data_IF_071631588001
#
_entry.id   IF_071631588001
#
_cell.length_a   1.000
_cell.length_b   1.000
_cell.length_c   1.000
_cell.angle_alpha   90.00
_cell.angle_beta   90.00
_cell.angle_gamma   90.00
#
_symmetry.space_group_name_H-M   'P 1'
#
loop_
_entity.id
_entity.type
_entity.pdbx_description
1 polymer ?
#
# COMPACT_ATOMS: atom_id res chain seq x y z
N UNK A 1 -39.89 2.10 -19.62
CA UNK A 1 -39.44 2.89 -18.70
C UNK A 1 -38.02 2.53 -18.07
N UNK A 2 -36.97 2.10 -19.00
CA UNK A 2 -36.20 1.06 -18.27
C UNK A 2 -34.80 1.46 -18.03
N UNK A 3 -34.64 0.84 -16.72
CA UNK A 3 -33.56 1.46 -16.01
C UNK A 3 -32.61 0.48 -15.87
N UNK A 4 -31.97 0.55 -16.81
CA UNK A 4 -30.25 -0.16 -17.02
C UNK A 4 -29.37 0.77 -16.04
N UNK A 5 -29.57 -0.65 -15.30
CA UNK A 5 -28.56 -0.55 -13.99
C UNK A 5 -27.30 -0.96 -14.71
N UNK A 6 -26.32 0.23 -15.02
CA UNK A 6 -24.92 -0.05 -15.64
C UNK A 6 -24.15 -0.26 -14.68
N UNK A 7 -23.70 -1.18 -13.74
CA UNK A 7 -22.82 -1.17 -12.54
C UNK A 7 -21.83 -0.79 -13.16
N UNK A 8 -21.55 0.46 -13.54
CA UNK A 8 -20.14 1.02 -13.99
C UNK A 8 -19.25 0.73 -13.23
N UNK A 9 -18.48 -0.39 -13.90
CA UNK A 9 -17.00 -1.24 -13.58
C UNK A 9 -15.71 -0.21 -12.98
N UNK A 10 -15.76 0.70 -12.16
CA UNK A 10 -14.78 1.42 -11.20
C UNK A 10 -14.09 2.18 -11.57
N UNK A 11 -13.00 1.16 -12.85
CA UNK A 11 -11.75 1.86 -13.19
C UNK A 11 -11.61 1.70 -14.55
N UNK A 12 -12.25 1.69 -15.89
CA UNK A 12 -12.50 2.08 -16.74
C UNK A 12 -12.92 3.42 -17.42
N UNK A 13 -11.84 3.92 -18.25
CA UNK A 13 -12.48 5.18 -18.90
C UNK A 13 -13.09 4.67 -20.14
N UNK A 14 -14.63 5.03 -20.33
CA UNK A 14 -15.68 4.58 -21.11
C UNK A 14 -14.87 5.31 -22.95
N UNK A 15 -13.53 5.68 -22.57
CA UNK A 15 -13.47 6.99 -23.64
C UNK A 15 -12.12 6.25 -24.24
N UNK A 16 -11.80 6.10 -25.39
CA UNK A 16 -10.21 5.90 -26.06
C UNK A 16 -9.58 7.16 -25.22
N UNK A 17 -8.40 6.43 -24.81
CA UNK A 17 -7.01 7.71 -24.38
C UNK A 17 -7.26 8.77 -25.44
N UNK A 18 -7.02 8.51 -26.82
CA UNK A 18 -6.94 9.07 -28.17
C UNK A 18 -8.50 10.38 -27.92
N UNK A 19 -9.04 10.22 -27.42
CA UNK A 19 -10.22 10.91 -27.37
C UNK A 19 -10.31 11.71 -26.21
N UNK A 20 -9.86 11.84 -25.53
CA UNK A 20 -9.21 13.39 -24.49
C UNK A 20 -8.88 14.17 -24.65
N UNK A 21 -9.44 15.55 -24.32
CA UNK A 21 -8.85 16.50 -24.32
C UNK A 21 -7.78 16.43 -23.49
N UNK A 22 -6.03 17.02 -23.85
CA UNK A 22 -5.27 16.93 -22.62
C UNK A 22 -5.26 17.46 -21.43
N UNK A 23 -6.15 18.54 -21.41
CA UNK A 23 -6.80 19.05 -19.83
C UNK A 23 -7.51 17.84 -18.82
N UNK A 24 -8.04 16.82 -19.74
CA UNK A 24 -8.69 16.02 -18.90
C UNK A 24 -7.34 14.49 -19.09
N UNK A 25 -7.04 14.39 -19.77
CA UNK A 25 -5.77 13.52 -19.71
C UNK A 25 -5.11 13.52 -18.64
N UNK A 26 -4.59 14.69 -18.64
CA UNK A 26 -3.59 15.37 -17.21
C UNK A 26 -4.39 15.17 -15.65
N UNK A 27 -5.58 15.19 -15.81
CA UNK A 27 -6.45 15.46 -14.49
C UNK A 27 -6.44 13.62 -14.29
N UNK A 28 -6.74 12.77 -15.13
CA UNK A 28 -6.72 11.30 -14.77
C UNK A 28 -5.24 10.97 -14.58
N UNK A 29 -4.54 11.34 -15.24
CA UNK A 29 -3.16 10.94 -14.48
C UNK A 29 -3.16 11.72 -13.23
N UNK A 30 -3.33 12.74 -12.66
CA UNK A 30 -3.51 12.93 -11.41
C UNK A 30 -4.40 11.93 -10.69
N UNK A 31 -5.25 11.66 -10.77
CA UNK A 31 -6.28 10.80 -10.27
C UNK A 31 -6.62 9.56 -10.09
N UNK A 32 -5.18 9.17 -11.05
CA UNK A 32 -4.96 7.58 -11.21
C UNK A 32 -3.33 7.35 -10.28
N UNK A 33 -2.57 8.31 -9.79
CA UNK A 33 -1.86 8.17 -9.23
C UNK A 33 -1.94 8.87 -7.65
N UNK A 34 -2.88 9.42 -7.35
CA UNK A 34 -3.49 9.16 -6.13
C UNK A 34 -4.32 8.35 -5.47
N UNK A 35 -4.67 7.21 -6.43
CA UNK A 35 -5.76 6.33 -6.25
C UNK A 35 -4.50 5.20 -6.41
N UNK A 36 -3.26 5.14 -7.31
CA UNK A 36 -2.31 4.39 -7.17
C UNK A 36 -1.22 4.56 -5.55
N UNK A 37 -1.50 5.71 -4.72
CA UNK A 37 -0.49 5.95 -3.51
C UNK A 37 -1.50 5.53 -2.64
N UNK A 38 -2.56 5.76 -2.67
CA UNK A 38 -3.94 5.31 -1.81
C UNK A 38 -3.77 3.49 -1.63
N UNK A 39 -3.73 2.81 -2.82
CA UNK A 39 -3.58 1.15 -2.82
C UNK A 39 -1.95 0.99 -2.28
N UNK A 40 -0.94 2.13 -2.44
CA UNK A 40 0.31 1.66 -2.22
C UNK A 40 0.52 1.47 -0.62
N UNK A 41 0.04 2.45 0.25
CA UNK A 41 0.28 2.91 1.44
C UNK A 41 -0.96 1.94 2.21
N UNK A 42 -1.72 1.57 2.14
CA UNK A 42 -3.04 0.46 2.08
C UNK A 42 -2.31 -1.13 2.19
N UNK A 43 -0.95 -1.41 1.05
CA UNK A 43 -0.43 -2.41 0.48
C UNK A 43 0.61 -2.34 2.16
N UNK A 44 1.33 -1.55 1.99
CA UNK A 44 2.33 -1.22 2.98
C UNK A 44 1.47 -1.60 4.53
N UNK A 45 0.53 -0.87 5.10
CA UNK A 45 -0.02 -0.84 6.17
C UNK A 45 -0.51 -2.74 6.37
N UNK A 46 -1.12 -2.69 5.76
CA UNK A 46 -1.45 -4.19 5.44
C UNK A 46 -0.18 -5.31 5.92
N UNK A 47 0.87 -5.49 4.99
CA UNK A 47 1.80 -5.93 5.57
C UNK A 47 2.73 -5.64 6.79
N UNK A 48 2.88 -4.18 7.32
CA UNK A 48 2.80 -4.02 8.80
C UNK A 48 2.26 -4.56 9.54
N UNK A 49 0.50 -4.93 9.40
CA UNK A 49 -0.13 -5.61 10.22
C UNK A 49 0.31 -6.62 10.14
N UNK A 50 0.34 -7.80 9.04
CA UNK A 50 0.66 -9.38 9.27
C UNK A 50 2.00 -9.76 9.69
N UNK A 51 3.25 -8.42 9.58
CA UNK A 51 4.15 -8.66 10.24
C UNK A 51 4.06 -8.60 12.02
N UNK A 52 3.09 -7.23 12.64
CA UNK A 52 3.14 -7.33 13.59
C UNK A 52 1.85 -8.32 14.79
N UNK A 53 1.45 -8.93 14.06
CA UNK A 53 0.28 -10.11 14.02
C UNK A 53 0.81 -11.57 13.94
N UNK A 54 2.16 -11.37 13.58
CA UNK A 54 3.27 -12.73 13.19
C UNK A 54 2.22 -13.75 12.55
N UNK A 55 1.44 -13.56 11.61
CA UNK A 55 0.64 -14.21 10.52
C UNK A 55 1.28 -15.39 9.45
N UNK A 56 2.51 -15.08 9.97
CA UNK A 56 3.44 -16.16 9.13
C UNK A 56 3.97 -17.23 9.88
N UNK A 57 4.03 -17.38 10.78
CA UNK A 57 4.36 -18.22 12.24
C UNK A 57 3.07 -18.92 12.47
N UNK A 58 1.79 -18.41 12.27
CA UNK A 58 0.48 -18.75 12.75
C UNK A 58 -0.26 -19.76 11.29
N UNK A 59 0.62 -19.26 9.82
CA UNK A 59 -0.39 -20.14 9.19
C UNK A 59 1.03 -21.20 8.68
N UNK A 60 2.20 -21.16 9.32
CA UNK A 60 3.30 -22.71 9.09
C UNK A 60 4.34 -22.12 8.00
N UNK A 61 4.18 -20.63 7.63
CA UNK A 61 5.58 -20.11 6.45
C UNK A 61 6.33 -19.51 7.52
N UNK A 62 7.71 -19.60 6.90
CA UNK A 62 8.86 -19.85 7.96
C UNK A 62 9.14 -18.00 7.83
N UNK A 63 8.64 -17.55 7.31
CA UNK A 63 8.70 -15.96 7.71
C UNK A 63 7.92 -14.89 6.68
N UNK A 64 7.23 -14.15 6.86
CA UNK A 64 6.17 -13.08 5.93
C UNK A 64 6.62 -12.95 4.26
N UNK A 65 7.70 -13.26 4.44
CA UNK A 65 8.47 -12.71 2.84
C UNK A 65 8.23 -14.18 2.16
N UNK A 66 8.16 -15.41 2.36
CA UNK A 66 7.10 -16.24 2.08
C UNK A 66 5.89 -16.55 1.99
N UNK A 67 5.68 -16.11 3.02
CA UNK A 67 4.25 -16.30 2.89
C UNK A 67 3.72 -15.39 1.85
N UNK A 68 4.09 -13.79 1.95
CA UNK A 68 3.70 -12.78 0.88
C UNK A 68 3.99 -13.34 -0.51
N UNK A 69 5.41 -14.23 -0.91
CA UNK A 69 5.67 -14.55 -2.31
C UNK A 69 4.61 -15.61 -2.34
N UNK A 70 3.83 -16.46 -1.70
CA UNK A 70 3.09 -17.69 -1.52
C UNK A 70 1.28 -17.16 -2.30
N UNK A 71 1.51 -16.53 -1.40
CA UNK A 71 -0.13 -15.52 -1.66
C UNK A 71 -0.06 -14.78 -3.07
N UNK A 72 0.69 -13.77 -2.92
CA UNK A 72 0.37 -12.50 -3.91
C UNK A 72 1.31 -13.03 -4.98
N UNK A 73 2.51 -14.48 -5.24
CA UNK A 73 2.56 -14.98 -6.49
C UNK A 73 3.51 -13.93 -7.32
N UNK A 74 4.51 -13.50 -6.29
CA UNK A 74 5.36 -12.72 -6.44
C UNK A 74 7.00 -12.75 -5.97
N UNK A 75 8.14 -12.80 -6.89
CA UNK A 75 9.49 -13.17 -6.29
C UNK A 75 9.66 -12.38 -4.56
N UNK A 76 10.30 -13.69 -3.99
CA UNK A 76 11.06 -13.54 -2.53
C UNK A 76 11.68 -12.04 -2.22
N UNK A 77 12.63 -11.45 -3.91
CA UNK A 77 12.66 -10.13 -3.66
C UNK A 77 11.92 -8.89 -3.67
N UNK A 78 10.93 -8.97 -4.36
CA UNK A 78 10.16 -7.84 -4.23
C UNK A 78 9.23 -8.38 -2.56
N UNK A 79 8.84 -9.22 -2.03
CA UNK A 79 8.04 -9.58 -0.48
C UNK A 79 9.24 -9.09 0.18
N UNK A 80 10.33 -9.31 0.07
CA UNK A 80 11.14 -8.47 1.42
C UNK A 80 11.19 -7.12 0.79
N UNK A 81 11.11 -6.65 -0.04
CA UNK A 81 11.21 -5.39 -0.52
C UNK A 81 10.04 -4.34 0.09
N UNK A 82 8.35 -5.23 0.03
CA UNK A 82 7.45 -4.59 0.29
C UNK A 82 7.38 -4.98 1.95
N UNK A 83 8.03 -5.95 2.49
CA UNK A 83 8.42 -5.71 4.04
C UNK A 83 9.21 -4.86 4.45
N UNK A 84 10.03 -4.42 4.06
CA UNK A 84 11.22 -3.28 4.29
C UNK A 84 10.19 -1.49 4.13
N UNK A 85 9.61 -1.40 3.10
CA UNK A 85 8.69 -0.14 3.09
C UNK A 85 7.78 -0.46 4.00
N UNK A 86 7.22 -1.68 4.84
CA UNK A 86 6.03 -1.79 5.77
C UNK A 86 6.72 -2.01 7.60
N UNK A 87 7.91 -1.78 7.20
CA UNK A 87 9.02 -1.68 8.75
C UNK A 87 8.89 0.08 9.07
N UNK A 88 8.65 -0.10 10.44
CA UNK A 88 8.38 1.09 11.23
C UNK A 88 9.59 2.08 11.08
N UNK A 89 9.50 3.14 10.25
CA UNK A 89 10.33 4.02 10.13
C UNK A 89 10.48 4.92 11.64
N UNK A 90 11.16 3.97 12.40
CA UNK A 90 11.80 4.45 13.68
C UNK A 90 11.82 6.25 14.01
N UNK A 91 10.25 6.37 14.57
CA UNK A 91 10.13 7.32 15.24
C UNK A 91 10.49 7.15 16.87
N UNK A 92 11.24 6.44 16.94
CA UNK A 92 11.65 5.43 18.65
C UNK A 92 12.84 6.49 18.99
N UNK A 93 13.87 7.39 18.35
CA UNK A 93 14.89 7.94 18.99
C UNK A 93 14.54 9.34 19.67
N UNK A 94 14.05 10.55 18.91
CA UNK A 94 13.18 11.31 19.06
C UNK A 94 12.16 10.91 20.49
N UNK A 95 11.62 9.89 20.88
CA UNK A 95 10.93 10.23 22.14
C UNK A 95 12.09 9.63 23.30
N UNK A 96 13.32 9.13 22.92
CA UNK A 96 13.90 9.18 24.20
C UNK A 96 15.22 10.22 24.55
N UNK A 97 15.20 11.47 23.79
CA UNK A 97 15.87 12.09 23.70
C UNK A 97 15.75 13.32 24.35
N UNK A 98 14.34 13.59 24.09
CA UNK A 98 13.32 14.50 25.03
C UNK A 98 13.36 14.44 26.43
N UNK A 99 13.31 13.08 26.70
CA UNK A 99 12.84 12.36 28.22
C UNK A 99 14.71 12.58 29.17
N UNK A 100 15.36 12.20 28.30
CA UNK A 100 17.25 12.16 28.81
C UNK A 100 17.20 14.00 29.28
N UNK A 101 16.74 15.24 28.29
CA UNK A 101 17.10 16.70 28.16
C UNK A 101 16.11 17.12 29.78
N UNK A 102 14.93 16.44 29.84
CA UNK A 102 14.27 16.88 31.26
C UNK A 102 14.23 16.24 32.34
N UNK A 103 15.81 15.44 33.24
CA UNK A 103 16.16 15.04 33.78
C UNK A 103 17.09 15.31 33.74
N UNK A 104 17.59 16.23 32.99
CA UNK A 104 19.21 17.26 33.50
C UNK A 104 19.38 18.58 33.60
N UNK A 105 17.79 19.29 34.53
CA UNK A 105 17.63 20.39 34.85
C UNK A 105 18.04 20.32 36.48
#
# INVERSE_FOLDING_TARGET
>A
MNTHSTALAPNAPAQSWSDLADVDLLRTLVETERRRRRLGAAMVAAVAEAERRGLAADTGYRDTAELLSDLLRISASEARRRIEYAAPRARSRARKAWRAMAAAG
#
